data_IF_422385192594
#
_entry.id   IF_422385192594
#
_cell.length_a   1.000
_cell.length_b   1.000
_cell.length_c   1.000
_cell.angle_alpha   90.00
_cell.angle_beta   90.00
_cell.angle_gamma   90.00
#
_symmetry.space_group_name_H-M   'P 1'
#
loop_
_entity.id
_entity.type
_entity.pdbx_description
1 polymer ?
#
# COMPACT_ATOMS: atom_id res chain seq x y z
N UNK A 1 24.13 3.23 33.61
CA UNK A 1 24.99 3.40 32.13
C UNK A 1 24.39 2.67 31.52
N UNK A 2 24.19 3.73 30.67
CA UNK A 2 22.94 4.05 29.58
C UNK A 2 23.96 3.83 28.31
N UNK A 3 23.66 2.49 28.08
CA UNK A 3 24.20 2.21 26.44
C UNK A 3 22.93 3.58 25.08
N UNK A 4 24.29 4.37 25.00
CA UNK A 4 24.19 5.13 23.51
C UNK A 4 23.64 4.22 22.14
N UNK A 5 22.63 4.02 22.38
CA UNK A 5 22.24 3.40 21.15
C UNK A 5 22.54 4.51 19.58
N UNK A 6 22.71 5.76 19.94
CA UNK A 6 22.83 6.49 18.77
C UNK A 6 24.11 6.52 17.68
N UNK A 7 24.97 6.07 18.32
CA UNK A 7 26.45 5.97 18.03
C UNK A 7 26.69 4.73 16.87
N UNK A 8 25.52 4.01 16.82
CA UNK A 8 25.76 3.20 15.25
C UNK A 8 25.12 3.59 14.41
N UNK A 9 24.40 4.81 14.17
CA UNK A 9 24.28 4.95 12.45
C UNK A 9 25.41 5.16 11.66
N UNK A 10 25.85 4.29 11.22
CA UNK A 10 27.31 3.89 10.48
C UNK A 10 26.87 4.30 9.36
N UNK A 11 26.69 5.68 8.48
CA UNK A 11 27.48 5.55 7.07
C UNK A 11 27.07 4.52 5.99
N UNK A 12 25.43 4.87 5.98
CA UNK A 12 24.87 3.93 5.05
C UNK A 12 24.98 4.66 3.59
N UNK A 13 25.99 4.57 2.70
CA UNK A 13 26.71 4.89 1.98
C UNK A 13 25.19 4.59 0.98
N UNK A 14 25.39 5.76 0.14
CA UNK A 14 23.85 5.63 -0.65
C UNK A 14 24.05 4.41 -1.62
N UNK A 15 23.84 2.94 -1.18
CA UNK A 15 24.22 2.07 -2.00
C UNK A 15 23.86 2.34 -3.54
N UNK A 16 24.23 2.68 -4.57
CA UNK A 16 23.62 2.47 -6.02
C UNK A 16 22.41 1.51 -6.61
N UNK A 17 21.31 1.24 -6.93
CA UNK A 17 20.66 0.23 -6.94
C UNK A 17 21.18 -1.14 -7.80
N UNK A 18 21.55 -1.88 -7.17
CA UNK A 18 21.81 -3.35 -8.03
C UNK A 18 20.87 -3.04 -9.22
N UNK A 19 21.10 -3.31 -10.44
CA UNK A 19 20.50 -3.85 -11.77
C UNK A 19 20.83 -5.32 -11.75
N UNK A 20 20.35 -5.97 -11.36
CA UNK A 20 20.13 -7.59 -12.26
C UNK A 20 19.63 -7.38 -13.44
N UNK A 21 20.23 -8.27 -14.06
CA UNK A 21 19.75 -8.65 -15.84
C UNK A 21 18.61 -9.86 -15.40
N UNK A 22 18.67 -9.78 -16.72
CA UNK A 22 17.01 -10.57 -17.20
C UNK A 22 17.72 -12.12 -16.68
N UNK A 23 19.05 -13.10 -16.81
CA UNK A 23 19.78 -14.33 -17.37
C UNK A 23 19.81 -14.37 -15.89
N UNK A 24 20.19 -13.70 -14.53
CA UNK A 24 20.08 -13.64 -13.13
C UNK A 24 19.16 -13.50 -12.36
N UNK A 25 18.10 -13.04 -13.11
CA UNK A 25 16.36 -13.19 -12.49
C UNK A 25 16.46 -14.31 -12.64
N UNK A 26 16.14 -15.20 -14.16
CA UNK A 26 15.49 -15.87 -14.89
C UNK A 26 15.86 -17.39 -13.65
N UNK A 27 17.80 -17.05 -13.53
CA UNK A 27 18.21 -18.39 -12.53
C UNK A 27 17.94 -18.02 -10.80
N UNK A 28 17.59 -16.70 -10.63
CA UNK A 28 17.18 -16.63 -9.36
C UNK A 28 15.93 -17.59 -9.26
N UNK A 29 14.96 -16.92 -9.86
CA UNK A 29 13.14 -17.63 -10.02
C UNK A 29 13.81 -19.26 -9.98
N UNK A 30 14.34 -19.73 -10.74
CA UNK A 30 14.71 -21.51 -10.76
C UNK A 30 15.23 -22.00 -9.45
N UNK A 31 16.18 -21.59 -8.99
CA UNK A 31 16.73 -21.63 -7.52
C UNK A 31 15.70 -21.63 -6.31
N UNK A 32 14.45 -20.90 -6.37
CA UNK A 32 13.47 -20.26 -6.13
C UNK A 32 12.59 -21.43 -5.95
N UNK A 33 12.49 -21.96 -6.91
CA UNK A 33 11.21 -23.08 -7.39
C UNK A 33 11.84 -24.56 -6.82
N UNK A 34 13.45 -24.78 -6.76
CA UNK A 34 13.91 -26.01 -6.04
C UNK A 34 14.28 -26.00 -4.89
N UNK A 35 14.24 -24.90 -4.21
CA UNK A 35 14.33 -24.19 -2.83
C UNK A 35 12.32 -24.14 -2.01
N UNK A 36 11.46 -24.84 -3.03
CA UNK A 36 10.08 -24.67 -2.10
C UNK A 36 9.60 -23.39 -2.06
N UNK A 37 9.91 -22.06 -2.72
CA UNK A 37 10.08 -21.23 -2.62
C UNK A 37 10.25 -20.12 -1.20
N UNK A 38 11.14 -21.07 -0.26
CA UNK A 38 11.72 -20.75 0.85
C UNK A 38 12.85 -19.21 -0.04
N UNK A 39 12.27 -18.13 -0.06
CA UNK A 39 12.65 -16.58 0.00
C UNK A 39 14.31 -16.29 0.77
N UNK A 40 13.98 -16.92 2.44
CA UNK A 40 15.40 -16.53 3.28
C UNK A 40 15.99 -17.35 3.05
N UNK A 41 15.81 -18.56 2.61
CA UNK A 41 17.28 -19.51 2.17
C UNK A 41 17.97 -19.16 0.98
N UNK A 42 16.72 -19.01 -0.10
CA UNK A 42 17.57 -18.74 -1.30
C UNK A 42 18.06 -17.62 -1.32
N UNK A 43 17.87 -16.14 -0.58
CA UNK A 43 18.08 -14.77 -0.28
C UNK A 43 19.71 -15.26 0.17
N UNK A 44 19.77 -15.98 1.06
CA UNK A 44 21.36 -16.94 1.88
C UNK A 44 22.45 -17.05 0.83
N UNK A 45 21.41 -17.77 0.04
CA UNK A 45 22.76 -18.66 -0.85
C UNK A 45 23.11 -17.71 -2.36
N UNK A 46 22.33 -16.64 -2.72
CA UNK A 46 22.82 -16.05 -4.09
C UNK A 46 22.78 -14.97 -3.78
N UNK A 47 22.34 -14.41 -2.43
CA UNK A 47 23.24 -12.71 -2.21
C UNK A 47 22.34 -12.03 -2.67
N UNK A 48 20.56 -11.87 -2.88
CA UNK A 48 19.73 -11.25 -3.96
C UNK A 48 18.96 -10.90 -2.44
N UNK A 49 18.47 -9.61 -2.01
CA UNK A 49 17.40 -9.39 -0.83
C UNK A 49 16.36 -10.21 -1.13
N UNK A 50 15.63 -10.32 0.00
CA UNK A 50 14.21 -10.90 -0.43
C UNK A 50 13.51 -9.91 -0.45
N UNK A 51 13.61 -9.22 -0.39
CA UNK A 51 12.32 -7.86 -0.76
C UNK A 51 12.50 -8.12 -2.57
N UNK A 52 13.83 -8.39 -3.23
CA UNK A 52 13.78 -8.40 -4.62
C UNK A 52 13.16 -9.60 -5.39
N UNK A 53 13.06 -10.91 -4.52
CA UNK A 53 12.62 -11.56 -4.63
C UNK A 53 11.33 -12.37 -4.49
N UNK A 54 10.71 -11.07 -3.67
CA UNK A 54 9.03 -11.47 -3.64
C UNK A 54 8.84 -10.46 -4.32
N UNK A 55 9.17 -9.35 -5.33
CA UNK A 55 8.79 -8.79 -6.36
C UNK A 55 8.85 -9.60 -7.43
N UNK A 56 9.91 -10.34 -7.62
CA UNK A 56 10.19 -11.16 -9.09
C UNK A 56 9.11 -11.95 -9.27
N UNK A 57 8.86 -12.57 -7.46
CA UNK A 57 7.73 -13.95 -7.76
C UNK A 57 6.46 -13.79 -8.29
N UNK A 58 5.88 -12.03 -7.28
CA UNK A 58 4.77 -11.42 -8.06
C UNK A 58 4.46 -11.06 -9.04
N UNK A 59 5.39 -10.69 -10.00
CA UNK A 59 5.36 -10.17 -11.58
C UNK A 59 5.30 -11.29 -11.97
N UNK A 60 6.23 -12.61 -12.23
CA UNK A 60 6.60 -13.84 -12.35
C UNK A 60 4.92 -14.43 -11.95
N UNK A 61 3.63 -14.55 -11.09
CA UNK A 61 2.32 -14.75 -10.71
C UNK A 61 1.51 -13.78 -11.92
N UNK A 62 1.77 -12.60 -12.01
CA UNK A 62 0.85 -12.11 -12.77
C UNK A 62 1.22 -12.47 -14.32
N UNK A 63 1.97 -12.60 -14.57
CA UNK A 63 2.91 -12.63 -16.11
C UNK A 63 1.97 -14.28 -16.60
N UNK A 64 1.87 -15.04 -15.71
CA UNK A 64 1.29 -16.80 -15.61
C UNK A 64 -0.32 -16.35 -15.96
N UNK A 65 -0.82 -15.62 -15.02
CA UNK A 65 -2.20 -15.29 -14.98
C UNK A 65 -2.35 -14.78 -16.42
N UNK A 66 -1.44 -13.85 -16.67
CA UNK A 66 -2.00 -13.13 -18.01
C UNK A 66 -1.45 -14.19 -19.54
N UNK A 67 -0.77 -15.11 -19.26
CA UNK A 67 -0.56 -15.95 -20.01
C UNK A 67 -1.47 -17.17 -20.33
N UNK A 68 -1.89 -17.92 -19.41
CA UNK A 68 -2.76 -18.94 -18.59
C UNK A 68 -4.38 -18.81 -19.06
N UNK A 69 -4.71 -17.20 -19.21
CA UNK A 69 -6.29 -17.51 -19.29
C UNK A 69 -6.13 -17.23 -20.78
N UNK A 70 -7.38 -18.19 -21.25
CA UNK A 70 -7.58 -18.83 -22.77
C UNK A 70 -8.29 -17.15 -22.54
N UNK A 71 -7.90 -16.72 -23.80
CA UNK A 71 -8.78 -15.24 -23.88
C UNK A 71 -10.36 -15.10 -23.63
N UNK A 72 -10.69 -14.17 -22.42
CA UNK A 72 -11.93 -14.10 -22.03
C UNK A 72 -13.09 -14.01 -23.05
N UNK A 73 -13.85 -14.78 -23.53
CA UNK A 73 -14.75 -14.07 -24.68
C UNK A 73 -15.26 -12.31 -24.47
N UNK A 74 -14.64 -12.15 -25.21
CA UNK A 74 -15.31 -10.32 -25.05
C UNK A 74 -16.44 -10.11 -25.56
N UNK A 75 -17.17 -10.42 -24.58
CA UNK A 75 -18.59 -9.79 -24.65
C UNK A 75 -19.09 -9.50 -22.84
N UNK A 76 -18.48 -8.64 -22.64
CA UNK A 76 -19.16 -7.83 -21.32
C UNK A 76 -18.41 -7.08 -21.01
N UNK A 77 -18.08 -5.54 -21.57
CA UNK A 77 -17.45 -4.01 -21.34
C UNK A 77 -17.32 -3.89 -19.41
N UNK A 78 -16.39 -4.26 -18.95
CA UNK A 78 -15.88 -3.37 -17.83
C UNK A 78 -14.55 -2.65 -18.45
N UNK A 79 -14.38 -1.51 -18.14
CA UNK A 79 -13.56 -0.83 -18.59
C UNK A 79 -12.67 -0.81 -17.38
N UNK A 80 -11.87 -1.42 -17.30
CA UNK A 80 -10.83 -1.50 -16.39
C UNK A 80 -9.74 -0.55 -16.40
N UNK A 81 -9.93 0.11 -16.31
CA UNK A 81 -8.76 1.82 -16.39
C UNK A 81 -7.74 1.78 -15.83
N UNK A 82 -7.03 0.74 -16.67
CA UNK A 82 -5.13 0.85 -15.99
C UNK A 82 -4.59 2.24 -15.86
N UNK A 83 -5.15 2.96 -15.20
CA UNK A 83 -4.14 4.49 -14.68
C UNK A 83 -3.53 3.57 -13.79
N UNK A 84 -2.17 3.37 -14.27
CA UNK A 84 -0.99 3.58 -13.54
C UNK A 84 -0.14 4.94 -12.87
N UNK A 85 -1.42 5.31 -12.24
CA UNK A 85 -0.79 6.64 -11.57
C UNK A 85 0.11 6.33 -9.95
N UNK A 86 1.23 7.09 -10.03
CA UNK A 86 1.86 6.99 -9.27
C UNK A 86 1.31 8.00 -8.43
N UNK A 87 -0.16 7.33 -7.37
CA UNK A 87 -1.27 8.22 -6.76
C UNK A 87 -0.38 7.88 -5.53
N UNK A 88 -0.04 9.24 -4.99
CA UNK A 88 0.48 9.48 -4.12
C UNK A 88 -0.32 8.82 -2.96
N UNK A 89 0.65 8.33 -1.91
CA UNK A 89 -0.45 7.17 -0.90
C UNK A 89 -0.66 7.66 -0.10
N UNK A 90 -0.91 8.69 0.13
CA UNK A 90 -1.50 10.04 1.06
C UNK A 90 -2.89 9.93 0.27
N UNK A 91 -3.01 9.83 -0.85
CA UNK A 91 -4.47 9.73 -1.33
C UNK A 91 -5.16 8.66 -1.68
N UNK A 92 -4.58 7.54 -1.19
CA UNK A 92 -5.16 6.58 -1.26
C UNK A 92 -5.50 6.03 0.37
N UNK A 93 -4.58 6.05 1.32
CA UNK A 93 -4.98 6.30 2.70
C UNK A 93 -5.92 7.28 2.64
N UNK A 94 -6.67 8.17 2.70
CA UNK A 94 -7.40 9.82 2.80
C UNK A 94 -8.70 9.01 1.51
N UNK A 95 -8.69 8.13 0.77
CA UNK A 95 -9.74 7.06 0.00
C UNK A 95 -10.44 6.11 0.89
N UNK A 96 -9.10 5.62 1.42
CA UNK A 96 -9.91 4.47 2.78
C UNK A 96 -10.40 4.50 3.85
N UNK A 97 -9.66 6.06 4.46
CA UNK A 97 -10.04 6.71 5.72
C UNK A 97 -11.67 6.89 5.22
N UNK A 98 -12.02 7.63 4.29
CA UNK A 98 -13.90 8.08 4.12
C UNK A 98 -14.22 7.43 3.87
N UNK A 99 -13.79 6.05 3.29
CA UNK A 99 -14.50 4.75 2.92
C UNK A 99 -14.85 4.13 4.28
N UNK A 100 -14.03 3.80 4.91
CA UNK A 100 -13.93 3.68 6.56
C UNK A 100 -15.67 4.42 7.78
N UNK A 101 -15.09 5.70 7.29
CA UNK A 101 -16.40 6.47 8.31
C UNK A 101 -17.63 5.96 7.33
N UNK A 102 -17.76 5.94 5.95
CA UNK A 102 -19.04 5.69 5.71
C UNK A 102 -19.57 4.64 5.97
N UNK A 103 -18.35 3.50 5.94
CA UNK A 103 -18.94 2.21 6.69
C UNK A 103 -19.35 2.16 7.69
N UNK A 104 -19.15 3.30 8.92
CA UNK A 104 -19.32 3.12 10.46
C UNK A 104 -20.70 3.84 10.58
N UNK A 105 -21.17 5.09 9.22
CA UNK A 105 -22.33 5.82 9.51
C UNK A 105 -23.03 4.79 8.83
N UNK A 106 -22.94 3.82 8.04
CA UNK A 106 -23.95 2.78 7.21
C UNK A 106 -24.38 1.39 8.91
N UNK A 107 -23.23 1.47 9.19
CA UNK A 107 -23.70 0.19 10.12
C UNK A 107 -23.82 0.75 11.34
N UNK A 108 -23.99 2.25 12.23
CA UNK A 108 -24.49 2.55 13.09
C UNK A 108 -26.00 2.42 12.53
N UNK A 109 -26.26 3.18 11.14
CA UNK A 109 -27.40 3.45 10.92
C UNK A 109 -28.17 1.68 11.04
N UNK A 110 -27.81 0.59 10.40
CA UNK A 110 -27.99 -0.63 10.73
C UNK A 110 -27.82 -1.06 12.05
N UNK A 111 -27.63 -0.50 13.04
CA UNK A 111 -27.85 -1.37 14.54
C UNK A 111 -29.23 -0.87 14.98
N UNK A 112 -29.13 0.26 14.74
CA UNK A 112 -30.73 1.21 15.17
C UNK A 112 -31.92 0.29 14.35
N UNK A 113 -32.10 -0.25 13.18
CA UNK A 113 -33.31 -0.74 12.39
C UNK A 113 -33.21 -2.15 12.15
N UNK A 114 -32.30 -2.71 12.97
CA UNK A 114 -31.90 -4.15 12.31
C UNK A 114 -31.92 -5.29 13.35
N UNK A 115 -32.84 -4.75 14.27
CA UNK A 115 -33.01 -5.14 15.83
C UNK A 115 -32.94 -6.95 15.94
N UNK A 116 -33.53 -7.64 14.66
CA UNK A 116 -33.84 -8.93 14.86
C UNK A 116 -33.04 -9.80 14.25
N UNK A 117 -31.92 -9.71 13.48
CA UNK A 117 -31.16 -10.21 12.12
C UNK A 117 -29.89 -10.81 13.19
N UNK A 118 -28.83 -10.05 13.77
CA UNK A 118 -27.72 -10.36 14.31
C UNK A 118 -27.64 -9.98 16.19
N UNK A 119 -27.27 -11.12 16.68
CA UNK A 119 -27.20 -10.71 18.03
C UNK A 119 -26.68 -9.68 18.83
N UNK A 120 -27.13 -8.47 19.48
CA UNK A 120 -26.52 -7.42 20.37
C UNK A 120 -25.25 -7.17 20.11
N UNK A 121 -24.84 -8.86 20.75
CA UNK A 121 -23.10 -8.43 21.12
C UNK A 121 -21.78 -8.84 19.66
N UNK A 122 -22.61 -9.03 18.38
CA UNK A 122 -21.57 -9.69 17.74
C UNK A 122 -22.09 -8.09 16.73
N UNK A 123 -22.65 -7.45 16.97
CA UNK A 123 -22.65 -5.58 16.38
C UNK A 123 -21.88 -4.87 17.46
N UNK A 124 -21.77 -4.60 18.45
CA UNK A 124 -20.96 -4.11 19.53
C UNK A 124 -19.11 -4.14 19.36
N UNK A 125 -19.34 -5.76 19.16
CA UNK A 125 -17.70 -6.47 18.52
C UNK A 125 -17.25 -5.53 17.16
N UNK A 126 -18.12 -5.87 16.43
CA UNK A 126 -18.01 -5.25 14.97
C UNK A 126 -17.74 -3.67 14.87
N UNK A 127 -18.40 -2.93 15.76
CA UNK A 127 -18.28 -1.34 15.96
C UNK A 127 -17.08 -1.14 16.92
N UNK A 128 -16.78 -1.90 18.15
CA UNK A 128 -15.25 -2.19 18.50
C UNK A 128 -14.26 -2.21 17.20
N UNK A 129 -14.41 -3.24 16.39
CA UNK A 129 -12.98 -3.58 15.66
C UNK A 129 -13.06 -2.59 14.68
N UNK A 130 -14.15 -1.59 13.82
CA UNK A 130 -13.37 -0.61 13.23
C UNK A 130 -12.98 0.40 13.73
N UNK A 131 -13.89 0.65 14.68
CA UNK A 131 -12.98 1.88 15.85
C UNK A 131 -11.68 1.88 16.18
N UNK A 132 -11.21 0.50 16.38
CA UNK A 132 -9.79 0.04 16.11
C UNK A 132 -9.08 0.16 15.16
N UNK A 133 -9.44 0.04 13.94
CA UNK A 133 -9.10 0.14 12.77
C UNK A 133 -8.94 1.54 12.47
N UNK A 134 -10.08 2.09 12.68
CA UNK A 134 -10.29 3.86 12.05
C UNK A 134 -9.17 4.36 13.22
N UNK A 135 -8.68 4.24 14.23
CA UNK A 135 -7.37 4.57 15.34
C UNK A 135 -6.26 4.65 14.86
N UNK A 136 -5.89 3.10 14.07
CA UNK A 136 -5.33 3.10 13.22
C UNK A 136 -4.63 3.26 12.05
N UNK A 137 -5.63 3.41 11.47
CA UNK A 137 -5.52 4.29 9.97
C UNK A 137 -5.21 6.14 10.62
N UNK A 138 -5.88 6.23 11.70
CA UNK A 138 -5.66 7.77 11.97
C UNK A 138 -4.08 7.81 12.13
N UNK A 139 -3.17 7.32 13.31
CA UNK A 139 -2.00 7.12 13.53
C UNK A 139 -0.86 6.74 12.32
N UNK A 140 -1.49 6.57 11.20
CA UNK A 140 -1.19 6.34 9.75
C UNK A 140 -0.91 7.33 8.98
N UNK A 141 -2.19 8.30 8.86
CA UNK A 141 -2.26 9.14 8.50
C UNK A 141 -0.96 10.56 8.69
N UNK A 142 -0.01 10.61 8.13
CA UNK A 142 0.79 11.49 8.41
C UNK A 142 0.18 12.75 8.94
N UNK A 143 0.50 13.32 10.08
CA UNK A 143 -0.35 15.11 10.64
C UNK A 143 0.14 15.93 9.82
N UNK A 144 0.90 16.29 8.97
CA UNK A 144 1.40 17.21 8.06
C UNK A 144 0.26 16.91 6.69
N UNK A 145 -0.73 16.52 6.81
CA UNK A 145 -1.83 16.08 5.62
C UNK A 145 -3.08 17.04 6.33
N UNK A 146 -2.82 16.91 7.87
CA UNK A 146 -4.19 17.61 7.92
C UNK A 146 -3.93 19.28 8.50
N UNK A 147 -2.93 19.85 8.10
CA UNK A 147 -2.52 21.34 8.28
C UNK A 147 -1.57 21.48 6.86
N UNK A 148 -3.07 21.39 5.28
CA UNK A 148 -2.14 22.13 3.98
C UNK A 148 -2.78 23.62 4.69
N UNK A 149 -2.18 24.27 5.38
CA UNK A 149 -2.35 25.74 5.51
C UNK A 149 -2.10 26.40 3.73
N UNK A 150 -3.07 26.53 2.94
CA UNK A 150 -3.22 26.85 1.50
C UNK A 150 -2.40 28.26 2.20
N UNK A 151 -1.25 28.95 2.12
CA UNK A 151 -0.83 30.27 2.07
C UNK A 151 -0.92 30.94 0.82
N UNK A 152 -2.09 31.74 0.99
CA UNK A 152 -2.26 32.85 -0.15
C UNK A 152 -1.04 33.49 -0.16
N UNK A 153 -0.27 34.16 -0.90
CA UNK A 153 1.05 35.10 -1.06
C UNK A 153 -0.01 35.96 -1.70
N UNK A 154 -0.10 36.74 -1.05
CA UNK A 154 -1.48 38.17 -1.96
C UNK A 154 -0.37 39.00 -2.54
N UNK A 155 -0.16 38.82 -3.64
CA UNK A 155 0.53 39.81 -4.82
C UNK A 155 0.06 41.19 -5.08
N UNK A 156 0.55 42.35 -4.44
CA UNK A 156 -0.52 43.79 -4.35
C UNK A 156 0.35 43.61 -6.03
N UNK A 157 -1.24 44.02 -6.60
CA UNK A 157 -1.06 44.53 -8.51
C UNK A 157 -0.54 45.60 -8.31
N UNK A 158 -0.02 46.35 -7.96
CA UNK A 158 1.18 47.49 -8.07
C UNK A 158 2.40 46.46 -8.52
N UNK A 159 2.94 45.61 -8.19
CA UNK A 159 3.84 45.03 -8.13
C UNK A 159 4.01 44.24 -9.36
N UNK A 160 3.05 43.97 -10.40
CA UNK A 160 2.94 43.56 -11.77
C UNK A 160 2.58 44.42 -12.70
N UNK A 161 3.10 45.10 -13.20
CA UNK A 161 2.99 45.83 -13.97
C UNK A 161 2.42 45.86 -15.41
N UNK A 162 2.09 44.21 -15.77
CA UNK A 162 1.76 43.50 -17.08
C UNK A 162 0.02 43.79 -17.50
N UNK A 163 -0.23 44.41 -16.91
CA UNK A 163 -1.99 44.89 -17.27
C UNK A 163 -2.24 46.66 -17.35
#
# INVERSE_FOLDING_TARGET
MFYDKDKYSIIIGKRMPKRYSDEEKAEALRLLSANRYDVARTSLEIGIPERTLHRWRRNEQLDKRFMAADPPPMAAAIKDDDNDSDEDPGVILSQIHRRMLDDIVKLSGTIERDLETASPYQRLQALVMLIDRLDKIDRLIPRNLREMVISFEYVDPKDNPTY
#
